data_IF_603874601512
#
_entry.id   IF_603874601512
#
_cell.length_a   1.000
_cell.length_b   1.000
_cell.length_c   1.000
_cell.angle_alpha   90.00
_cell.angle_beta   90.00
_cell.angle_gamma   90.00
#
_symmetry.space_group_name_H-M   'P 1'
#
loop_
_entity.id
_entity.type
_entity.pdbx_description
1 polymer ?
#
# COMPACT_ATOMS: atom_id res chain seq x y z
N UNK A 1 5.17 -8.22 -27.05
CA UNK A 1 5.44 -7.68 -25.94
C UNK A 1 6.44 -7.57 -24.84
N UNK A 2 6.80 -9.13 -24.31
CA UNK A 2 7.37 -9.08 -23.92
C UNK A 2 8.97 -8.93 -24.20
N UNK A 3 9.20 -9.09 -25.65
CA UNK A 3 10.54 -8.87 -26.50
C UNK A 3 10.16 -7.31 -26.39
N UNK A 4 9.52 -6.40 -26.44
CA UNK A 4 9.95 -5.22 -26.72
C UNK A 4 9.49 -4.60 -25.34
N UNK A 5 9.37 -4.77 -23.84
CA UNK A 5 9.56 -4.43 -23.16
C UNK A 5 10.88 -4.88 -22.59
N UNK A 6 11.57 -6.13 -22.97
CA UNK A 6 13.50 -6.02 -22.90
C UNK A 6 13.42 -5.50 -23.57
N UNK A 7 13.58 -5.12 -24.73
CA UNK A 7 14.49 -4.25 -25.34
C UNK A 7 13.99 -2.58 -24.97
N UNK A 8 13.05 -2.57 -24.26
CA UNK A 8 12.74 -0.84 -24.10
C UNK A 8 13.19 -0.77 -23.09
N UNK A 9 13.47 -1.60 -21.97
CA UNK A 9 14.22 -1.59 -20.92
C UNK A 9 15.71 -1.55 -20.86
N UNK A 10 16.67 -2.13 -21.80
CA UNK A 10 17.83 -1.95 -22.18
C UNK A 10 18.33 -0.73 -22.96
N UNK A 11 17.18 -0.16 -23.64
CA UNK A 11 17.74 1.01 -24.57
C UNK A 11 17.30 2.02 -23.55
N UNK A 12 16.89 2.04 -22.30
CA UNK A 12 16.57 3.27 -21.28
C UNK A 12 15.12 3.68 -22.04
N UNK A 13 14.23 3.21 -22.65
CA UNK A 13 12.68 3.63 -23.11
C UNK A 13 11.81 3.92 -21.66
N UNK A 14 11.92 3.34 -20.89
CA UNK A 14 11.64 2.61 -19.65
C UNK A 14 11.13 4.54 -19.25
N UNK A 15 12.14 5.39 -19.28
CA UNK A 15 11.76 6.56 -18.98
C UNK A 15 10.59 7.29 -19.12
N UNK A 16 10.13 6.57 -20.36
CA UNK A 16 9.21 7.06 -20.97
C UNK A 16 8.18 6.84 -20.89
N UNK A 17 7.89 5.59 -20.54
CA UNK A 17 6.79 5.08 -20.66
C UNK A 17 6.16 4.60 -18.46
N UNK A 18 7.27 4.80 -18.10
CA UNK A 18 6.42 5.22 -16.19
C UNK A 18 6.26 6.57 -15.94
N UNK A 19 6.05 7.16 -17.08
CA UNK A 19 5.29 9.03 -17.06
C UNK A 19 4.40 8.79 -17.28
N UNK A 20 3.90 7.32 -18.03
CA UNK A 20 2.38 7.35 -18.21
C UNK A 20 1.52 6.27 -17.38
N UNK A 21 2.37 5.63 -17.06
CA UNK A 21 1.56 4.47 -16.15
C UNK A 21 1.04 4.77 -14.78
N UNK A 22 1.43 5.50 -14.00
CA UNK A 22 1.17 6.32 -13.08
C UNK A 22 -0.05 6.68 -13.16
N UNK A 23 -0.30 7.12 -14.15
CA UNK A 23 -1.64 7.55 -14.21
C UNK A 23 -2.95 6.39 -15.00
N UNK A 24 -2.69 5.03 -14.57
CA UNK A 24 -4.17 4.07 -15.49
C UNK A 24 -4.08 3.12 -14.05
N UNK A 25 -4.26 3.49 -12.44
CA UNK A 25 -4.78 2.50 -11.81
C UNK A 25 -6.12 3.78 -11.64
N UNK A 26 -7.01 3.07 -12.67
CA UNK A 26 -8.43 3.75 -12.84
C UNK A 26 -9.08 3.35 -11.73
N UNK A 27 -9.57 3.55 -10.95
CA UNK A 27 -10.54 3.48 -10.13
C UNK A 27 -11.63 3.30 -10.74
N UNK A 28 -12.12 2.90 -11.33
CA UNK A 28 -13.38 2.98 -12.52
C UNK A 28 -15.03 3.68 -11.48
N UNK A 29 -15.23 3.39 -10.29
CA UNK A 29 -16.33 3.50 -10.05
C UNK A 29 -16.42 4.22 -8.66
N UNK A 30 -17.46 4.69 -8.20
CA UNK A 30 -17.18 5.07 -6.60
C UNK A 30 -17.42 4.42 -5.76
N UNK A 31 -18.28 3.01 -6.12
CA UNK A 31 -18.13 1.33 -5.47
C UNK A 31 -17.15 0.85 -5.40
N UNK A 32 -16.11 1.26 -5.84
CA UNK A 32 -14.66 0.38 -5.85
C UNK A 32 -13.98 0.97 -4.88
N UNK A 33 -14.06 2.18 -5.20
CA UNK A 33 -13.40 2.64 -4.14
C UNK A 33 -13.63 2.79 -2.40
N UNK A 34 -15.30 2.87 -2.11
CA UNK A 34 -15.82 2.52 -1.36
C UNK A 34 -15.55 1.40 -0.50
N UNK A 35 -15.78 0.09 -1.47
CA UNK A 35 -15.74 -0.99 -1.17
C UNK A 35 -14.14 -1.13 -0.96
N UNK A 36 -13.19 -0.47 -1.17
CA UNK A 36 -11.54 -0.69 -0.58
C UNK A 36 -11.48 -0.31 0.62
N UNK A 37 -11.99 0.75 1.37
CA UNK A 37 -12.18 1.45 2.15
C UNK A 37 -12.50 0.71 3.52
N UNK A 38 -13.48 -0.07 2.79
CA UNK A 38 -14.55 -0.69 4.02
C UNK A 38 -13.90 -2.40 3.95
N UNK A 39 -13.67 -2.57 3.10
CA UNK A 39 -12.93 -4.35 3.07
C UNK A 39 -11.91 -4.20 3.46
N UNK A 40 -10.87 -3.23 3.39
CA UNK A 40 -9.51 -2.96 3.87
C UNK A 40 -9.68 -2.84 5.46
N UNK A 41 -10.45 -2.09 5.91
CA UNK A 41 -10.34 -2.05 7.18
C UNK A 41 -11.08 -3.09 7.99
N UNK A 42 -12.09 -3.58 7.49
CA UNK A 42 -12.69 -5.05 8.15
C UNK A 42 -11.98 -5.80 7.84
N UNK A 43 -11.18 -6.09 6.73
CA UNK A 43 -9.90 -7.18 6.92
C UNK A 43 -8.95 -6.85 7.89
N UNK A 44 -8.64 -5.92 7.92
CA UNK A 44 -7.67 -5.73 9.43
C UNK A 44 -7.45 -5.78 10.65
N UNK A 45 -9.42 -5.11 10.81
CA UNK A 45 -10.40 -5.73 12.02
C UNK A 45 -10.15 -7.06 12.36
N UNK A 46 -10.59 -8.16 11.91
CA UNK A 46 -10.72 -9.11 11.91
C UNK A 46 -9.35 -9.95 11.98
N UNK A 47 -8.13 -9.35 10.92
CA UNK A 47 -6.52 -9.84 11.44
C UNK A 47 -6.29 -9.31 13.15
N UNK A 48 -6.74 -7.75 14.11
CA UNK A 48 -6.59 -7.84 15.23
C UNK A 48 -7.22 -8.52 16.35
N UNK A 49 -8.30 -8.88 15.80
CA UNK A 49 -9.76 -9.74 16.54
C UNK A 49 -9.00 -11.09 16.59
N UNK A 50 -8.11 -11.71 15.83
CA UNK A 50 -7.62 -13.01 15.37
C UNK A 50 -6.29 -13.44 16.37
N UNK A 51 -5.51 -11.70 16.06
CA UNK A 51 -4.47 -11.95 16.45
C UNK A 51 -4.11 -11.26 17.73
N UNK A 52 -4.54 -9.81 17.78
CA UNK A 52 -4.51 -9.52 19.55
C UNK A 52 -5.21 -9.83 20.35
N UNK A 53 -6.19 -10.90 20.39
CA UNK A 53 -6.37 -11.45 21.57
C UNK A 53 -6.77 -11.11 23.03
N UNK A 54 -5.44 -10.09 23.34
CA UNK A 54 -4.74 -9.64 25.02
C UNK A 54 -5.42 -8.29 24.65
N UNK A 55 -5.45 -7.52 23.49
CA UNK A 55 -5.74 -6.34 23.55
C UNK A 55 -4.47 -5.18 23.58
N UNK A 56 -3.21 -5.68 23.43
CA UNK A 56 -2.25 -4.99 23.44
C UNK A 56 -1.66 -3.75 22.40
N UNK A 57 -2.42 -4.58 21.53
CA UNK A 57 -1.80 -3.29 20.20
C UNK A 57 -2.61 -2.03 20.84
N UNK A 58 -1.68 -0.76 20.82
CA UNK A 58 -2.34 0.53 21.16
C UNK A 58 -2.68 1.50 19.92
N UNK A 59 -2.67 1.22 18.75
CA UNK A 59 -3.10 2.08 18.03
C UNK A 59 -2.50 3.11 17.70
N UNK A 60 -1.36 3.19 18.33
CA UNK A 60 -0.78 4.56 17.85
C UNK A 60 -0.42 5.02 16.54
N UNK A 61 0.19 3.54 16.01
CA UNK A 61 0.76 4.16 14.31
C UNK A 61 0.55 3.01 13.53
N UNK A 62 -0.09 3.32 12.52
CA UNK A 62 -0.19 1.94 11.35
C UNK A 62 0.26 2.56 10.38
N UNK A 63 1.27 1.18 9.67
CA UNK A 63 1.76 1.86 8.54
C UNK A 63 1.98 0.78 7.41
N UNK A 64 0.82 1.39 6.29
CA UNK A 64 0.84 0.32 4.92
C UNK A 64 1.99 0.43 3.88
N UNK A 65 2.49 -0.41 3.33
CA UNK A 65 3.06 -0.41 2.36
C UNK A 65 2.85 -0.43 1.17
N UNK A 66 2.77 0.09 -0.04
CA UNK A 66 2.33 -0.03 -1.32
C UNK A 66 0.54 0.79 -1.32
N UNK A 67 0.33 1.22 -0.43
CA UNK A 67 -1.04 2.26 -0.81
C UNK A 67 -1.93 1.99 -2.16
N UNK A 68 -0.92 2.30 -3.27
CA UNK A 68 -1.05 2.99 -4.46
C UNK A 68 -1.25 4.11 -4.55
N UNK A 69 -2.85 4.15 -5.26
CA UNK A 69 -3.37 5.62 -5.39
C UNK A 69 -4.25 5.95 -3.94
N UNK A 70 -4.52 5.36 -3.28
CA UNK A 70 -5.33 5.83 -2.40
C UNK A 70 -4.96 5.94 -1.00
N UNK A 71 -5.22 6.70 -0.23
CA UNK A 71 -4.82 6.38 1.22
C UNK A 71 -6.25 6.64 2.16
N UNK A 72 -7.43 6.21 1.29
CA UNK A 72 -8.54 6.18 2.03
C UNK A 72 -8.87 5.27 3.00
N UNK A 73 -8.13 4.06 3.08
CA UNK A 73 -7.73 3.21 4.17
C UNK A 73 -7.67 3.51 5.50
N UNK A 74 -6.59 4.59 5.54
CA UNK A 74 -5.98 5.26 6.17
C UNK A 74 -7.22 6.03 7.02
N UNK A 75 -8.28 7.03 6.27
CA UNK A 75 -9.92 7.51 7.14
C UNK A 75 -10.30 6.48 7.74
N UNK A 76 -10.44 5.18 7.47
CA UNK A 76 -11.37 4.50 8.49
C UNK A 76 -10.50 3.76 9.13
N UNK A 77 -9.24 3.62 9.37
CA UNK A 77 -8.16 3.18 10.36
C UNK A 77 -8.15 4.77 11.38
N UNK A 78 -8.33 5.88 11.05
CA UNK A 78 -8.28 6.28 11.76
C UNK A 78 -9.56 6.62 12.59
N UNK A 79 -11.01 6.58 11.74
CA UNK A 79 -12.36 6.31 12.18
C UNK A 79 -12.72 5.15 13.55
N UNK A 80 -11.35 4.34 13.22
CA UNK A 80 -11.55 3.11 13.66
C UNK A 80 -10.60 2.81 15.15
N UNK A 81 -10.16 3.88 15.78
CA UNK A 81 -9.33 4.54 16.83
C UNK A 81 -7.98 4.43 16.87
N UNK A 82 -7.26 4.44 15.53
CA UNK A 82 -5.67 4.74 15.24
C UNK A 82 -5.50 5.92 15.11
N UNK A 83 -4.77 6.08 15.84
CA UNK A 83 -3.93 7.99 16.09
C UNK A 83 -3.07 8.12 14.72
N UNK A 84 -2.76 7.13 13.96
CA UNK A 84 -2.03 7.79 12.91
C UNK A 84 -1.85 6.73 12.15
N UNK A 85 -1.97 6.91 10.60
CA UNK A 85 -1.42 6.18 9.34
C UNK A 85 -0.62 6.88 8.26
N UNK A 86 0.12 6.03 8.27
CA UNK A 86 1.46 6.13 6.85
C UNK A 86 1.47 5.07 5.98
N UNK A 87 0.93 5.95 4.85
CA UNK A 87 1.14 5.27 3.50
C UNK A 87 2.21 5.21 2.82
N UNK A 88 3.29 4.49 2.39
CA UNK A 88 4.74 4.31 1.79
C UNK A 88 4.65 3.81 0.76
N UNK A 89 4.91 4.33 -0.36
CA UNK A 89 5.17 3.73 -1.49
C UNK A 89 6.73 4.14 -2.47
N UNK A 90 6.82 3.17 -3.26
CA UNK A 90 8.34 3.97 -4.21
C UNK A 90 7.54 4.78 -5.22
N UNK A 91 6.19 4.85 -5.72
CA UNK A 91 5.79 5.46 -6.76
C UNK A 91 4.66 7.01 -6.26
N UNK A 92 5.38 7.70 -6.52
CA UNK A 92 4.82 9.42 -6.61
C UNK A 92 3.19 8.67 -6.56
N UNK A 93 2.52 9.41 -5.66
CA UNK A 93 0.80 9.07 -6.11
C UNK A 93 0.56 10.61 -5.96
N UNK A 94 -0.80 11.07 -6.59
CA UNK A 94 -1.85 12.12 -6.33
C UNK A 94 -2.74 11.97 -5.66
N UNK A 95 -2.68 11.14 -4.92
CA UNK A 95 -3.63 11.17 -3.28
C UNK A 95 -4.59 12.01 -3.27
N UNK A 96 -3.67 13.38 -3.28
CA UNK A 96 -4.74 14.46 -2.68
C UNK A 96 -5.23 15.82 -4.15
N UNK A 97 -5.39 15.24 -5.13
CA UNK A 97 -5.78 15.51 -6.22
C UNK A 97 -6.79 15.85 -6.03
N UNK A 98 -7.80 16.53 -7.21
CA UNK A 98 -9.15 17.02 -6.80
C UNK A 98 -10.27 15.49 -7.30
N UNK A 99 -9.51 14.48 -8.17
CA UNK A 99 -10.27 13.05 -8.25
C UNK A 99 -10.46 12.33 -7.00
N UNK A 100 -8.98 12.16 -6.20
CA UNK A 100 -9.11 11.14 -5.18
C UNK A 100 -10.13 11.95 -4.06
N UNK A 101 -9.61 13.19 -3.88
CA UNK A 101 -10.98 13.95 -2.75
C UNK A 101 -12.18 14.28 -3.18
N UNK A 102 -12.70 13.91 -4.33
CA UNK A 102 -14.23 13.80 -4.80
C UNK A 102 -14.35 12.05 -4.02
N UNK A 103 -13.68 11.08 -4.40
CA UNK A 103 -14.16 10.04 -3.83
C UNK A 103 -14.02 9.63 -2.67
N UNK A 104 -13.18 10.21 -1.66
CA UNK A 104 -12.91 10.43 0.01
C UNK A 104 -14.47 10.58 0.08
N UNK A 105 -14.52 12.13 -0.42
CA UNK A 105 -15.75 12.88 0.61
C UNK A 105 -16.99 11.52 0.08
N UNK A 106 -17.37 11.14 -0.93
CA UNK A 106 -18.57 10.48 -1.09
C UNK A 106 -18.56 8.96 -0.34
N UNK A 107 -16.93 8.43 -0.22
CA UNK A 107 -16.87 7.26 0.35
C UNK A 107 -17.38 7.49 1.84
N UNK A 108 -16.88 8.67 2.84
CA UNK A 108 -17.13 9.73 3.79
C UNK A 108 -18.89 9.00 4.21
N UNK A 109 -19.53 9.71 3.48
CA UNK A 109 -21.08 10.02 3.83
C UNK A 109 -21.56 8.44 3.75
N UNK A 110 -20.66 7.28 3.82
CA UNK A 110 -21.50 6.06 4.02
C UNK A 110 -21.21 5.50 5.50
N UNK A 111 -20.41 6.54 5.91
CA UNK A 111 -20.09 6.11 7.51
C UNK A 111 -20.94 6.75 8.37
N UNK A 112 -21.22 6.24 9.51
CA UNK A 112 -21.56 7.10 10.68
C UNK A 112 -21.39 8.11 10.98
N UNK A 113 -22.38 9.14 11.46
CA UNK A 113 -22.40 10.43 11.23
C UNK A 113 -21.27 11.31 11.72
N UNK A 114 -20.78 10.13 13.10
CA UNK A 114 -19.92 10.93 14.06
C UNK A 114 -17.68 10.77 13.04
N UNK A 115 -18.33 9.33 12.92
CA UNK A 115 -17.06 9.20 12.16
C UNK A 115 -16.79 9.71 10.72
N UNK A 116 -18.24 10.01 10.03
CA UNK A 116 -17.95 11.15 8.81
C UNK A 116 -17.32 12.44 8.77
N UNK A 117 -17.75 12.97 10.17
CA UNK A 117 -17.55 14.68 10.11
C UNK A 117 -16.00 14.46 10.68
N UNK A 118 -15.41 13.30 11.53
CA UNK A 118 -13.58 13.11 11.70
C UNK A 118 -13.34 12.93 10.71
N UNK A 119 -13.74 11.71 9.61
CA UNK A 119 -13.02 11.97 8.65
C UNK A 119 -12.92 13.20 7.61
N UNK A 120 -14.06 13.88 7.90
CA UNK A 120 -13.70 15.25 6.93
C UNK A 120 -12.99 16.15 7.45
N UNK A 121 -12.75 16.05 8.83
CA UNK A 121 -11.59 17.10 9.47
C UNK A 121 -10.41 16.65 9.42
N UNK A 122 -10.34 15.08 9.64
CA UNK A 122 -9.14 14.35 9.56
C UNK A 122 -8.37 14.50 7.60
N UNK A 123 -9.39 14.77 6.77
CA UNK A 123 -9.13 14.92 5.31
C UNK A 123 -8.38 16.18 5.08
N UNK A 124 -8.76 17.49 5.77
CA UNK A 124 -8.42 18.81 5.37
C UNK A 124 -7.26 18.68 6.37
N UNK A 125 -6.86 18.78 7.28
CA UNK A 125 -5.29 18.62 8.25
C UNK A 125 -4.22 18.09 7.28
N UNK A 126 -5.01 16.48 7.15
CA UNK A 126 -3.98 15.34 6.19
C UNK A 126 -3.56 16.20 5.12
N UNK A 127 -4.36 16.89 4.27
CA UNK A 127 -3.72 17.44 2.64
C UNK A 127 -3.13 18.43 3.22
N UNK A 128 -3.20 18.79 4.27
CA UNK A 128 -2.25 20.45 4.91
C UNK A 128 -0.95 20.01 5.58
N UNK A 129 -0.61 18.47 5.53
CA UNK A 129 0.18 17.75 6.02
C UNK A 129 0.04 17.69 7.24
N UNK A 130 -0.65 17.98 8.17
CA UNK A 130 -0.68 18.13 9.79
C UNK A 130 -2.32 17.00 10.14
N UNK A 131 -2.60 16.25 9.85
CA UNK A 131 -3.75 15.59 10.07
C UNK A 131 -2.70 14.49 10.19
N UNK A 132 -3.72 13.29 10.97
CA UNK A 132 -3.09 11.63 11.23
C UNK A 132 -3.02 10.60 9.67
N UNK A 133 -3.41 11.46 8.73
CA UNK A 133 -2.96 10.26 7.16
C UNK A 133 -2.00 10.82 6.58
N UNK A 134 -0.77 10.26 6.09
CA UNK A 134 0.38 10.65 5.75
C UNK A 134 0.52 9.36 4.38
N UNK A 135 0.74 10.50 3.40
CA UNK A 135 1.22 9.67 2.18
C UNK A 135 2.75 9.76 1.84
N UNK A 136 3.43 8.88 1.49
CA UNK A 136 5.21 9.35 1.37
C UNK A 136 4.96 8.48 -0.09
N UNK A 137 5.48 8.80 -1.40
CA UNK A 137 5.76 8.39 -2.11
C UNK A 137 7.45 8.50 -2.42
N UNK A 138 8.33 7.87 -3.71
CA UNK A 138 8.91 8.01 -4.09
C UNK A 138 10.18 6.94 -3.65
N UNK A 139 10.41 6.68 -2.28
CA UNK A 139 11.57 5.99 -1.50
C UNK A 139 10.71 4.50 -0.74
N UNK A 140 9.63 4.81 -0.60
CA UNK A 140 8.85 3.40 -0.26
C UNK A 140 9.63 3.59 1.47
N UNK A 141 8.94 2.53 2.38
CA UNK A 141 9.41 2.41 3.69
C UNK A 141 10.73 2.40 4.16
N UNK A 142 11.87 2.42 3.33
CA UNK A 142 13.16 2.92 3.32
C UNK A 142 13.29 4.33 3.31
N UNK A 143 12.25 5.28 3.23
CA UNK A 143 12.33 6.71 3.26
C UNK A 143 12.69 7.02 5.00
N UNK A 144 13.45 8.51 5.31
CA UNK A 144 14.22 9.03 5.99
C UNK A 144 13.01 9.78 6.31
N UNK A 145 11.93 10.48 5.33
CA UNK A 145 10.60 10.60 5.69
C UNK A 145 10.10 9.76 6.51
N UNK A 146 9.49 9.14 6.44
CA UNK A 146 8.61 7.79 6.91
C UNK A 146 9.56 7.55 8.64
N UNK A 147 11.20 7.33 8.48
CA UNK A 147 11.50 7.29 9.70
C UNK A 147 11.25 8.28 10.77
N UNK A 148 11.60 9.96 10.47
CA UNK A 148 10.67 11.12 10.78
C UNK A 148 9.42 11.22 11.43
N UNK A 149 8.12 10.44 10.65
CA UNK A 149 7.00 10.62 10.84
C UNK A 149 7.15 9.75 12.20
N UNK A 150 7.67 8.68 12.01
CA UNK A 150 7.32 7.52 12.92
C UNK A 150 8.15 7.97 14.19
N UNK A 151 9.20 8.74 13.99
CA UNK A 151 9.76 9.36 15.04
C UNK A 151 10.58 8.25 16.17
N UNK A 152 10.74 8.30 17.47
CA UNK A 152 10.59 7.46 18.52
C UNK A 152 9.64 6.20 18.59
N UNK A 153 8.77 6.64 18.50
CA UNK A 153 7.64 5.96 18.61
C UNK A 153 7.84 4.57 17.69
N UNK A 154 7.74 3.05 17.94
CA UNK A 154 7.60 2.18 17.14
C UNK A 154 6.56 1.84 16.24
N UNK A 155 6.07 1.01 15.03
CA UNK A 155 4.89 1.04 14.16
C UNK A 155 3.94 -0.28 15.20
N UNK A 156 2.78 0.20 15.35
CA UNK A 156 1.48 -1.18 15.84
C UNK A 156 1.64 -2.33 15.27
N UNK A 157 1.30 -1.40 13.77
CA UNK A 157 1.05 -2.38 12.62
C UNK A 157 1.60 -1.95 11.22
N UNK A 158 1.96 -3.02 10.89
CA UNK A 158 2.79 -3.05 9.64
C UNK A 158 1.78 -4.00 8.58
N UNK A 159 1.24 -3.31 7.64
CA UNK A 159 0.12 -4.13 6.45
C UNK A 159 1.05 -3.77 4.92
N UNK A 160 0.72 -4.89 3.95
CA UNK A 160 0.71 -4.70 2.53
C UNK A 160 -0.03 -5.94 1.73
N UNK A 161 -0.31 -5.68 0.77
CA UNK A 161 -1.14 -6.08 -0.02
C UNK A 161 -0.36 -5.98 -1.42
N UNK A 162 -0.41 -6.98 -2.08
CA UNK A 162 -0.19 -7.02 -3.53
C UNK A 162 1.25 -6.58 -3.64
N UNK A 163 2.13 -6.63 -2.44
CA UNK A 163 3.44 -5.65 -2.61
C UNK A 163 4.95 -6.94 -2.85
N UNK A 164 4.89 -7.54 -1.57
CA UNK A 164 6.24 -8.49 -1.33
C UNK A 164 6.43 -9.04 -2.79
N UNK A 165 5.35 -9.17 -3.40
CA UNK A 165 5.67 -10.03 -4.64
C UNK A 165 6.20 -9.35 -6.25
N UNK A 166 6.65 -7.91 -5.69
CA UNK A 166 7.52 -7.06 -6.34
C UNK A 166 8.57 -6.26 -6.09
N UNK A 167 8.91 -7.02 -4.59
CA UNK A 167 10.34 -6.63 -4.26
C UNK A 167 11.43 -7.69 -3.88
N UNK A 168 12.92 -7.42 -4.80
CA UNK A 168 13.65 -8.36 -5.35
C UNK A 168 14.10 -8.47 -3.98
N UNK A 169 14.18 -7.93 -2.86
CA UNK A 169 15.13 -8.41 -1.55
C UNK A 169 13.82 -8.49 -0.48
N UNK A 170 13.12 -9.15 -0.49
CA UNK A 170 12.55 -9.65 0.21
C UNK A 170 12.48 -9.57 1.97
N UNK A 171 13.84 -10.00 2.25
CA UNK A 171 14.42 -10.13 3.25
C UNK A 171 15.03 -8.55 4.23
N UNK A 172 15.18 -7.86 3.08
CA UNK A 172 15.50 -6.98 3.81
C UNK A 172 14.46 -6.31 4.64
N UNK A 173 13.33 -6.03 3.27
CA UNK A 173 11.98 -5.45 3.97
C UNK A 173 11.93 -6.27 5.66
N UNK A 174 11.41 -7.35 5.98
CA UNK A 174 11.45 -7.99 6.60
C UNK A 174 12.23 -7.86 8.05
N UNK A 175 13.64 -7.78 8.01
CA UNK A 175 14.46 -6.91 8.87
C UNK A 175 13.90 -5.86 9.22
N UNK A 176 13.79 -4.97 8.33
CA UNK A 176 13.27 -3.64 8.44
C UNK A 176 12.14 -3.19 9.40
N UNK A 177 10.97 -4.01 8.66
CA UNK A 177 9.93 -3.79 9.69
C UNK A 177 10.01 -4.71 10.81
N UNK A 178 10.68 -5.62 11.16
CA UNK A 178 10.84 -6.18 12.30
C UNK A 178 11.81 -4.64 13.80
N UNK A 179 12.75 -4.14 12.97
CA UNK A 179 13.56 -3.31 13.61
C UNK A 179 12.31 -2.02 14.42
N UNK A 180 11.28 -1.67 13.22
CA UNK A 180 10.41 -0.75 13.47
C UNK A 180 9.27 -0.57 14.29
N UNK A 181 8.80 -2.28 14.07
CA UNK A 181 8.08 -2.37 14.93
C UNK A 181 7.91 -2.70 16.58
N UNK A 182 6.78 -2.27 17.31
CA UNK A 182 6.53 -2.66 18.76
C UNK A 182 6.89 -3.94 19.42
N UNK A 183 7.10 -4.31 20.64
CA UNK A 183 7.34 -5.37 20.83
C UNK A 183 6.32 -6.13 20.88
N UNK A 184 5.16 -5.78 20.82
CA UNK A 184 3.47 -6.41 20.83
C UNK A 184 2.73 -5.89 19.50
N UNK A 185 3.51 -5.77 18.16
CA UNK A 185 3.12 -5.13 16.97
C UNK A 185 3.18 -5.97 16.30
N UNK A 186 2.35 -6.20 15.40
CA UNK A 186 1.47 -6.77 14.33
C UNK A 186 2.63 -6.80 12.45
N UNK A 187 3.18 -7.85 12.10
CA UNK A 187 3.40 -7.23 10.47
C UNK A 187 2.26 -8.39 10.04
N UNK A 188 1.54 -7.25 8.63
CA UNK A 188 1.06 -8.83 7.96
C UNK A 188 1.25 -7.77 6.42
N UNK A 189 1.37 -9.25 5.62
CA UNK A 189 1.73 -9.07 4.76
C UNK A 189 0.74 -10.00 3.43
N UNK A 190 0.14 -9.94 2.39
CA UNK A 190 -0.87 -10.34 1.76
C UNK A 190 0.02 -10.24 0.70
N UNK A 191 0.24 -11.62 0.15
CA UNK A 191 1.43 -11.85 -1.05
C UNK A 191 0.56 -11.93 -2.26
N UNK A 192 0.08 -11.99 -3.56
CA UNK A 192 -0.64 -12.55 -4.76
C UNK A 192 0.24 -13.64 -5.46
N UNK A 193 0.55 -15.09 -5.38
CA UNK A 193 0.89 -15.71 -5.70
C UNK A 193 1.06 -16.00 -7.47
N UNK A 194 0.20 -15.42 -7.89
CA UNK A 194 -0.61 -15.64 -9.00
C UNK A 194 0.48 -14.54 -10.26
N UNK A 195 1.07 -15.02 -11.20
CA UNK A 195 1.99 -14.59 -12.27
C UNK A 195 1.14 -13.41 -12.94
N UNK A 196 1.24 -12.26 -12.68
CA UNK A 196 0.81 -11.10 -13.57
C UNK A 196 1.33 -10.98 -15.38
N UNK A 197 0.94 -12.11 -15.83
CA UNK A 197 1.44 -12.28 -16.98
C UNK A 197 -0.22 -12.36 -17.43
N UNK A 198 -0.36 -12.19 -18.45
CA UNK A 198 -1.23 -12.00 -19.62
C UNK A 198 -1.29 -13.63 -20.31
N UNK A 199 -0.52 -14.54 -19.55
CA UNK A 199 -0.33 -16.07 -20.54
C UNK A 199 -1.10 -16.50 -19.63
N UNK A 200 -2.06 -17.22 -19.95
CA UNK A 200 -3.36 -18.24 -18.97
C UNK A 200 -2.73 -19.59 -19.32
N UNK A 201 -2.09 -19.76 -18.31
CA UNK A 201 -1.38 -21.48 -18.20
C UNK A 201 -2.33 -22.47 -17.17
N UNK A 202 -2.95 -23.39 -17.27
CA UNK A 202 -3.83 -24.26 -16.65
C UNK A 202 -3.03 -24.79 -15.30
N UNK A 203 -1.79 -24.73 -15.16
CA UNK A 203 -1.00 -24.36 -13.83
C UNK A 203 -0.58 -22.98 -13.61
N UNK A 204 -1.49 -21.99 -12.28
CA UNK A 204 -1.08 -20.71 -11.78
C UNK A 204 0.56 -20.42 -11.71
N UNK A 205 0.91 -21.60 -10.68
CA UNK A 205 2.24 -21.83 -10.84
C UNK A 205 3.47 -22.09 -11.56
N UNK A 206 3.32 -22.17 -12.74
CA UNK A 206 3.92 -22.59 -14.06
C UNK A 206 5.47 -21.50 -13.95
N UNK A 207 5.20 -20.73 -13.35
CA UNK A 207 6.19 -19.42 -13.90
C UNK A 207 7.60 -20.21 -12.50
N UNK A 208 7.31 -21.26 -11.25
CA UNK A 208 8.35 -21.87 -10.46
C UNK A 208 9.03 -22.86 -11.54
N UNK A 209 8.54 -23.42 -12.32
CA UNK A 209 9.36 -24.66 -12.96
C UNK A 209 10.37 -23.76 -14.18
N UNK A 210 10.21 -22.44 -14.58
CA UNK A 210 10.89 -21.80 -15.50
C UNK A 210 12.66 -21.52 -14.65
N UNK A 211 13.64 -22.26 -15.20
CA UNK A 211 14.91 -22.15 -15.06
C UNK A 211 15.44 -20.88 -14.74
N UNK A 212 16.00 -20.32 -13.79
CA UNK A 212 16.65 -19.07 -13.76
C UNK A 212 17.31 -18.19 -14.60
N UNK A 213 17.87 -19.06 -15.67
CA UNK A 213 18.55 -18.37 -17.18
C UNK A 213 17.15 -18.06 -17.44
N UNK A 214 16.42 -18.37 -17.70
CA UNK A 214 15.12 -18.17 -18.64
C UNK A 214 14.58 -17.10 -17.87
N UNK A 215 14.06 -17.41 -16.83
CA UNK A 215 13.68 -16.15 -16.13
C UNK A 215 14.43 -15.01 -16.02
N UNK A 216 15.52 -14.95 -15.86
CA UNK A 216 16.40 -13.86 -15.70
C UNK A 216 16.33 -13.36 -17.13
N UNK A 217 16.42 -13.75 -18.51
CA UNK A 217 16.15 -13.32 -20.06
C UNK A 217 14.95 -12.90 -20.21
N UNK A 218 13.40 -13.23 -19.57
CA UNK A 218 12.32 -12.97 -19.58
C UNK A 218 12.20 -11.69 -18.61
N UNK A 219 12.61 -11.57 -17.30
CA UNK A 219 11.94 -10.59 -16.51
C UNK A 219 13.31 -9.98 -15.82
N UNK A 220 14.05 -10.69 -16.11
CA UNK A 220 15.56 -9.45 -15.28
C UNK A 220 15.95 -8.21 -16.03
N UNK A 221 15.70 -7.58 -14.68
CA UNK A 221 15.80 -6.33 -14.30
C UNK A 221 14.63 -5.06 -14.44
N UNK A 222 13.49 -6.35 -14.24
CA UNK A 222 12.18 -5.62 -13.65
C UNK A 222 11.81 -5.85 -12.05
N UNK A 223 13.02 -5.47 -11.53
CA UNK A 223 13.48 -4.85 -9.83
C UNK A 223 13.17 -4.09 -9.96
#
# INVERSE_FOLDING_TARGET
>A
EIFVNFVGYKLGLRKLRSKGRVNNMTWNTKEDIKDKGVKHSEYVNNILDRFDKSGKIKKDVFLEMGPGGTVLPGFYHIANGWNKYIGVDVFPSKVWSSYPLKLYNSAFETMANDKCDLAKINLKSSKEGKGPVYYLGNDGIFSKEASLLIGDSKVDMIYSYGVLEHIPEPREVFKHNFNMLQDDGIVVHVIDPYPHTWLKFDNPYYFLTIPDWLWNLMYGGRG
#
